data_IF_116660836051
#
_entry.id   IF_116660836051
#
_cell.length_a   1.000
_cell.length_b   1.000
_cell.length_c   1.000
_cell.angle_alpha   90.00
_cell.angle_beta   90.00
_cell.angle_gamma   90.00
#
_symmetry.space_group_name_H-M   'P 1'
#
loop_
_entity.id
_entity.type
_entity.pdbx_description
1 polymer ?
#
# COMPACT_ATOMS: atom_id res chain seq x y z
N UNK A 1 -1.44 37.26 -11.99
CA UNK A 1 -1.57 37.77 -13.18
C UNK A 1 -0.58 39.18 -12.90
N UNK A 2 0.42 38.88 -13.72
CA UNK A 2 1.95 39.93 -14.20
C UNK A 2 1.43 41.29 -14.38
N UNK A 3 1.28 42.36 -13.60
CA UNK A 3 0.98 43.52 -13.96
C UNK A 3 2.10 44.03 -15.36
N UNK A 4 1.25 45.19 -16.52
CA UNK A 4 1.70 45.02 -17.23
C UNK A 4 2.68 46.47 -17.47
N UNK A 5 3.96 45.88 -17.90
CA UNK A 5 5.30 46.87 -17.48
C UNK A 5 5.47 47.09 -19.35
N UNK A 6 6.07 49.01 -19.37
CA UNK A 6 6.30 49.57 -21.01
C UNK A 6 7.59 50.08 -20.83
N UNK A 7 8.22 50.01 -22.00
CA UNK A 7 9.95 50.24 -22.12
C UNK A 7 9.49 51.91 -22.48
N UNK A 8 8.56 52.18 -22.85
CA UNK A 8 8.76 53.52 -23.26
C UNK A 8 7.49 53.89 -22.98
N UNK A 9 7.44 55.57 -23.11
CA UNK A 9 5.62 56.08 -21.99
C UNK A 9 4.98 56.09 -23.04
N UNK A 10 5.22 56.09 -24.33
CA UNK A 10 3.97 56.26 -25.80
C UNK A 10 3.51 54.74 -25.78
N UNK A 11 3.98 53.70 -25.40
CA UNK A 11 3.48 52.42 -25.46
C UNK A 11 2.11 52.26 -24.32
N UNK A 12 2.00 53.45 -23.58
CA UNK A 12 0.88 53.47 -22.41
C UNK A 12 -0.13 54.14 -22.74
N UNK A 13 -1.03 53.55 -22.68
CA UNK A 13 -2.64 54.31 -23.41
C UNK A 13 -2.91 55.39 -22.44
N UNK A 14 -2.67 56.55 -23.31
CA UNK A 14 -3.20 57.81 -22.77
C UNK A 14 -3.77 57.99 -21.76
N UNK A 15 -4.97 57.09 -21.41
CA UNK A 15 -6.12 57.34 -20.19
C UNK A 15 -5.11 57.07 -19.46
N UNK A 16 -4.23 55.91 -19.39
CA UNK A 16 -3.44 55.80 -17.88
C UNK A 16 -2.23 56.04 -17.77
N UNK A 17 -1.40 57.03 -18.56
CA UNK A 17 -0.05 57.70 -18.39
C UNK A 17 -0.10 58.04 -16.93
N UNK A 18 -0.68 58.96 -16.43
CA UNK A 18 -0.37 59.44 -15.13
C UNK A 18 -0.61 58.57 -14.13
N UNK A 19 -1.28 57.23 -14.20
CA UNK A 19 -1.53 56.05 -13.14
C UNK A 19 0.29 55.43 -13.03
N UNK A 20 1.00 55.63 -14.01
CA UNK A 20 2.53 55.37 -14.47
C UNK A 20 3.27 56.08 -14.00
N UNK A 21 4.46 55.35 -12.98
CA UNK A 21 5.72 56.22 -12.89
C UNK A 21 7.45 55.29 -13.59
N UNK A 22 8.43 56.53 -13.82
CA UNK A 22 9.40 55.21 -14.51
C UNK A 22 10.17 54.97 -13.09
N UNK A 23 10.35 53.47 -13.23
CA UNK A 23 11.33 53.10 -12.11
C UNK A 23 12.30 51.90 -13.30
N UNK A 24 13.47 52.24 -12.56
CA UNK A 24 15.01 51.73 -12.73
C UNK A 24 15.29 50.33 -12.19
N UNK A 25 14.90 49.27 -12.60
CA UNK A 25 14.97 48.16 -12.58
C UNK A 25 16.23 47.37 -13.35
N UNK A 26 17.45 47.23 -12.63
CA UNK A 26 18.32 46.43 -13.22
C UNK A 26 19.69 47.17 -14.23
N UNK A 27 19.37 48.39 -14.39
CA UNK A 27 19.69 49.01 -15.29
C UNK A 27 18.73 49.60 -15.92
N UNK A 28 17.81 49.17 -16.58
CA UNK A 28 17.05 49.70 -17.48
C UNK A 28 15.96 50.15 -16.97
N UNK A 29 15.73 51.95 -17.58
CA UNK A 29 13.95 52.28 -17.47
C UNK A 29 12.94 51.93 -17.89
N UNK A 30 12.60 51.53 -16.84
CA UNK A 30 10.81 50.37 -17.38
C UNK A 30 9.69 52.06 -16.75
N UNK A 31 8.40 51.85 -17.41
CA UNK A 31 7.22 52.10 -16.94
C UNK A 31 6.87 51.30 -15.93
N UNK A 32 6.16 51.31 -14.86
CA UNK A 32 5.66 50.59 -13.79
C UNK A 32 4.28 51.34 -13.35
N UNK A 33 3.41 50.78 -13.17
CA UNK A 33 1.93 51.15 -12.54
C UNK A 33 2.26 51.64 -11.36
N UNK A 34 1.50 53.30 -10.47
CA UNK A 34 2.16 53.37 -9.61
C UNK A 34 0.97 52.50 -8.21
N UNK A 35 1.85 51.61 -7.93
CA UNK A 35 1.52 50.58 -6.73
C UNK A 35 1.52 51.41 -5.21
N UNK A 36 0.47 51.60 -4.99
CA UNK A 36 0.84 52.30 -3.19
C UNK A 36 1.72 51.22 -2.57
N UNK A 37 2.75 51.76 -2.04
CA UNK A 37 3.46 51.14 -0.85
C UNK A 37 3.06 50.18 -0.14
N UNK A 38 2.83 49.07 -0.36
CA UNK A 38 2.05 48.10 0.67
C UNK A 38 3.05 47.48 1.59
N UNK A 39 4.39 47.75 1.84
CA UNK A 39 5.27 47.46 2.77
C UNK A 39 4.63 47.78 4.44
N UNK A 40 4.50 48.66 4.62
CA UNK A 40 4.10 49.48 5.77
C UNK A 40 2.70 48.58 6.09
N UNK A 41 1.66 48.36 5.48
CA UNK A 41 0.57 47.70 5.74
C UNK A 41 1.03 46.00 6.12
N UNK A 42 1.76 45.17 5.36
CA UNK A 42 2.26 44.01 5.42
C UNK A 42 3.17 43.77 6.54
N UNK A 43 3.65 45.13 6.75
CA UNK A 43 4.69 44.87 8.09
C UNK A 43 3.70 45.02 9.40
N UNK A 44 2.88 45.75 9.65
CA UNK A 44 1.33 46.10 10.30
C UNK A 44 0.52 44.69 10.50
N UNK A 45 -0.14 44.05 9.55
CA UNK A 45 -0.03 42.99 9.56
C UNK A 45 0.39 42.06 10.00
N UNK A 46 1.76 41.70 9.75
CA UNK A 46 2.45 40.67 10.37
C UNK A 46 2.92 40.88 11.82
N UNK A 47 2.93 42.14 12.65
CA UNK A 47 2.94 42.64 13.43
C UNK A 47 1.58 42.22 14.43
N UNK A 48 0.04 42.73 13.48
CA UNK A 48 -0.84 42.12 14.50
C UNK A 48 -0.67 40.40 14.41
N UNK A 49 -0.44 40.25 13.23
CA UNK A 49 -0.52 38.25 13.19
C UNK A 49 0.42 37.70 14.58
N UNK A 50 1.67 38.20 14.92
CA UNK A 50 2.20 38.43 15.87
C UNK A 50 1.76 38.17 17.09
N UNK A 51 1.61 39.33 16.86
CA UNK A 51 0.58 39.49 18.51
C UNK A 51 -0.31 39.04 18.97
N UNK A 52 -1.30 38.83 17.89
CA UNK A 52 -2.52 37.34 17.93
C UNK A 52 -1.70 35.86 18.13
N UNK A 53 -0.66 35.97 17.74
CA UNK A 53 -0.10 34.41 18.11
C UNK A 53 0.30 34.08 19.26
N UNK A 54 1.37 35.34 19.92
CA UNK A 54 1.77 35.44 21.47
C UNK A 54 0.04 35.35 22.34
N UNK A 55 -0.64 36.36 22.35
CA UNK A 55 -1.95 36.31 23.03
C UNK A 55 -2.47 35.06 23.10
N UNK A 56 -2.86 34.09 21.64
CA UNK A 56 -3.09 32.87 21.64
C UNK A 56 -2.62 31.67 22.78
N UNK A 57 -1.19 31.80 22.45
CA UNK A 57 -0.15 30.97 23.59
C UNK A 57 -0.51 31.67 24.75
N UNK A 58 -0.44 32.88 25.26
CA UNK A 58 -0.74 32.99 26.68
C UNK A 58 -2.36 32.74 27.27
N UNK A 59 -3.08 32.63 26.40
CA UNK A 59 -4.54 32.09 26.50
C UNK A 59 -4.40 30.35 27.22
N UNK A 60 -3.65 29.94 26.30
CA UNK A 60 -3.71 28.44 26.28
C UNK A 60 -2.87 28.19 27.46
N UNK A 61 -1.70 28.82 27.89
CA UNK A 61 -1.06 28.49 29.25
C UNK A 61 -1.61 29.18 30.09
N UNK A 62 -2.21 29.88 30.46
CA UNK A 62 -3.71 30.58 31.56
C UNK A 62 -4.75 29.11 31.40
N UNK A 63 -5.37 28.61 30.38
CA UNK A 63 -6.20 27.82 30.44
C UNK A 63 -5.43 26.26 30.93
N UNK A 64 -4.15 26.13 30.61
CA UNK A 64 -3.31 24.62 31.05
C UNK A 64 -3.29 24.97 32.30
N UNK A 65 -2.83 26.35 33.10
CA UNK A 65 -2.57 26.65 34.46
C UNK A 65 -4.09 26.05 35.40
N UNK A 66 -5.21 27.36 34.88
CA UNK A 66 -6.54 27.01 35.41
C UNK A 66 -6.94 25.60 35.56
N UNK A 67 -6.69 24.77 34.28
CA UNK A 67 -7.00 23.44 34.29
C UNK A 67 -6.52 22.54 35.20
N UNK A 68 -5.19 22.78 35.76
CA UNK A 68 -3.81 22.23 36.25
C UNK A 68 -4.23 22.75 37.77
N UNK A 69 -4.76 24.32 38.42
CA UNK A 69 -5.37 24.16 39.24
C UNK A 69 -6.28 24.02 39.86
N UNK A 70 -7.16 23.55 38.82
CA UNK A 70 -8.89 22.58 38.86
C UNK A 70 -8.35 21.24 39.62
N UNK A 71 -7.58 20.88 38.58
CA UNK A 71 -7.05 19.59 39.03
C UNK A 71 -7.08 19.46 40.46
N UNK A 72 -6.16 20.09 40.55
CA UNK A 72 -5.44 19.94 42.16
C UNK A 72 -6.34 20.69 43.23
N UNK A 73 -7.56 21.49 42.82
CA UNK A 73 -8.47 21.89 43.61
C UNK A 73 -9.44 20.63 43.57
N UNK A 74 -9.60 20.30 42.24
CA UNK A 74 -10.74 19.03 42.38
C UNK A 74 -10.35 17.55 43.57
N UNK A 75 -8.86 17.31 43.46
CA UNK A 75 -8.07 16.13 44.30
C UNK A 75 -8.67 16.86 45.43
N UNK A 76 -7.54 17.97 45.76
CA UNK A 76 -7.87 18.40 47.56
C UNK A 76 -9.23 18.60 48.07
N UNK A 77 -10.38 18.70 47.18
CA UNK A 77 -11.46 18.96 47.72
C UNK A 77 -11.96 17.47 47.67
N UNK A 78 -11.92 16.65 47.07
CA UNK A 78 -12.17 15.06 46.94
C UNK A 78 -10.99 14.43 48.37
N UNK A 79 -10.64 15.09 49.08
CA UNK A 79 -9.86 14.25 50.06
C UNK A 79 -8.58 13.19 49.99
N UNK A 80 -8.42 13.42 48.72
CA UNK A 80 -7.61 12.63 47.96
C UNK A 80 -6.15 13.19 48.05
N UNK A 81 -5.63 13.14 49.53
CA UNK A 81 -3.93 13.33 49.94
C UNK A 81 -2.78 12.71 48.56
N UNK A 82 -1.88 12.95 48.34
CA UNK A 82 -0.90 12.96 46.93
C UNK A 82 -0.88 11.42 47.48
N UNK A 83 -0.75 10.76 48.58
CA UNK A 83 -0.88 9.35 49.02
C UNK A 83 -1.41 8.50 48.35
N UNK A 84 -2.77 8.86 48.48
CA UNK A 84 -4.37 8.07 47.93
C UNK A 84 -3.91 8.00 46.34
N UNK A 85 -3.52 9.51 45.85
CA UNK A 85 -3.18 9.40 44.57
C UNK A 85 -2.38 8.50 44.04
N UNK A 86 -1.02 8.46 44.46
CA UNK A 86 -0.22 7.11 44.51
C UNK A 86 -0.41 6.05 44.72
N UNK A 87 -1.23 5.46 45.07
CA UNK A 87 -1.71 4.52 45.57
C UNK A 87 -3.04 4.29 44.33
N UNK A 88 -3.69 4.95 44.27
CA UNK A 88 -4.74 5.02 42.67
C UNK A 88 -3.64 4.81 41.38
N UNK A 89 -2.67 5.19 40.91
CA UNK A 89 -1.95 5.06 40.31
C UNK A 89 -1.14 3.98 40.24
N UNK A 90 -0.68 3.44 41.23
CA UNK A 90 -0.22 2.36 41.77
C UNK A 90 -1.05 1.11 41.17
N UNK A 91 -2.39 1.04 41.91
CA UNK A 91 -3.46 0.26 41.70
C UNK A 91 -3.87 0.19 40.02
N UNK A 92 -3.69 1.28 39.38
CA UNK A 92 -4.21 0.93 37.98
C UNK A 92 -3.47 0.88 37.27
N UNK A 93 -1.91 1.10 37.49
CA UNK A 93 -0.59 0.45 36.48
C UNK A 93 -0.62 -1.09 37.07
N UNK A 94 -1.36 -1.69 38.27
CA UNK A 94 -1.45 -3.18 38.30
C UNK A 94 -2.33 -4.07 37.78
N UNK A 95 -3.51 -3.18 37.66
CA UNK A 95 -4.47 -3.51 36.93
C UNK A 95 -4.57 -3.43 35.64
N UNK A 96 -3.88 -2.51 35.05
CA UNK A 96 -3.52 -2.49 33.72
C UNK A 96 -2.41 -3.09 33.18
N UNK A 97 -1.33 -3.85 33.60
CA UNK A 97 -0.14 -4.23 33.64
C UNK A 97 -0.35 -5.50 32.99
N UNK A 98 -1.88 -6.30 33.75
CA UNK A 98 -1.87 -7.53 32.45
C UNK A 98 -2.83 -7.55 31.20
N UNK A 99 -3.36 -6.15 31.16
CA UNK A 99 -4.09 -5.96 29.79
C UNK A 99 -3.52 -4.98 28.71
N UNK A 100 -2.06 -4.89 29.23
CA UNK A 100 -0.98 -4.47 28.54
C UNK A 100 0.10 -5.04 28.07
N UNK A 101 0.05 -6.28 29.17
CA UNK A 101 1.10 -7.54 28.53
C UNK A 101 -0.36 -8.69 27.56
N UNK A 102 -1.29 -8.19 28.24
CA UNK A 102 -2.18 -8.76 26.85
C UNK A 102 -2.80 -8.83 25.50
N UNK A 103 -2.39 -6.89 25.42
CA UNK A 103 -2.35 -5.88 24.41
C UNK A 103 -1.12 -6.36 23.69
N UNK A 104 -0.15 -6.37 24.15
CA UNK A 104 1.33 -6.83 23.55
C UNK A 104 1.59 -8.24 23.01
N UNK A 105 0.95 -9.04 23.51
CA UNK A 105 0.79 -10.33 23.15
C UNK A 105 -0.06 -10.83 22.05
N UNK A 106 -1.39 -9.85 21.72
CA UNK A 106 -2.21 -9.92 20.94
C UNK A 106 -1.66 -9.11 19.71
N UNK A 107 -1.14 -8.25 19.85
CA UNK A 107 -0.41 -7.31 18.82
C UNK A 107 0.75 -8.48 17.87
N UNK A 108 1.54 -8.64 18.74
CA UNK A 108 2.33 -9.96 17.90
C UNK A 108 2.05 -10.52 17.48
N UNK A 109 0.90 -11.39 17.93
CA UNK A 109 0.31 -12.27 16.93
C UNK A 109 -0.24 -12.04 15.98
N UNK A 110 -1.09 -10.86 16.08
CA UNK A 110 -1.55 -10.33 14.72
C UNK A 110 -0.28 -9.66 13.80
N UNK A 111 0.84 -9.06 14.18
CA UNK A 111 2.18 -8.90 13.38
C UNK A 111 2.03 -10.50 12.45
N UNK A 112 2.83 -11.19 13.43
CA UNK A 112 3.08 -12.60 13.00
C UNK A 112 2.03 -12.74 11.82
N UNK A 113 0.70 -13.22 12.35
CA UNK A 113 -0.42 -13.16 11.22
C UNK A 113 -0.47 -13.03 10.34
N UNK A 114 -0.37 -11.34 9.98
CA UNK A 114 -0.47 -10.78 8.79
C UNK A 114 0.77 -10.84 7.75
N UNK A 115 2.02 -11.09 8.61
CA UNK A 115 2.82 -11.25 7.96
C UNK A 115 3.11 -12.75 7.08
N UNK A 116 2.68 -13.81 8.16
CA UNK A 116 2.53 -15.37 7.15
C UNK A 116 1.26 -15.16 6.27
N UNK A 117 0.58 -14.32 6.13
CA UNK A 117 -0.55 -13.94 5.10
C UNK A 117 -0.11 -13.12 4.09
N UNK A 118 0.51 -12.62 4.10
CA UNK A 118 0.78 -11.51 2.94
C UNK A 118 2.07 -12.27 2.33
N UNK A 119 2.68 -12.72 2.82
CA UNK A 119 3.74 -13.60 2.69
C UNK A 119 2.88 -15.05 1.73
N UNK A 120 2.16 -15.74 2.01
CA UNK A 120 1.39 -16.83 1.20
C UNK A 120 0.70 -16.33 0.37
N UNK A 121 0.20 -15.17 0.32
CA UNK A 121 -0.69 -14.76 -1.32
C UNK A 121 0.49 -13.98 -2.30
N UNK A 122 1.67 -13.86 -1.59
CA UNK A 122 3.04 -13.37 -2.51
C UNK A 122 3.54 -14.48 -3.05
N UNK A 123 3.68 -15.40 -2.34
CA UNK A 123 3.89 -17.02 -2.83
C UNK A 123 3.45 -17.62 -3.58
N UNK A 124 1.80 -17.51 -3.31
CA UNK A 124 0.76 -18.03 -4.65
C UNK A 124 0.95 -17.28 -5.97
N UNK A 125 1.35 -15.85 -5.73
CA UNK A 125 1.39 -15.39 -7.42
C UNK A 125 2.32 -15.29 -7.70
N UNK A 126 3.29 -15.29 -7.43
CA UNK A 126 4.83 -15.80 -7.86
C UNK A 126 5.02 -17.57 -8.38
N UNK A 127 3.85 -18.11 -8.42
CA UNK A 127 3.85 -19.51 -8.33
C UNK A 127 4.70 -20.76 -7.71
N UNK A 128 4.63 -19.99 -6.34
CA UNK A 128 5.57 -21.31 -5.61
C UNK A 128 4.72 -22.58 -5.24
N UNK A 129 5.41 -23.24 -5.34
CA UNK A 129 4.63 -24.66 -5.04
C UNK A 129 4.01 -25.34 -3.76
N UNK A 130 2.77 -25.45 -3.84
CA UNK A 130 2.11 -25.40 -2.41
C UNK A 130 2.84 -26.14 -1.20
N UNK A 131 3.19 -27.77 -1.69
CA UNK A 131 3.85 -28.39 -1.20
C UNK A 131 5.39 -27.71 -0.39
N UNK A 132 5.95 -26.54 -0.73
CA UNK A 132 7.33 -26.32 -0.48
C UNK A 132 6.97 -24.48 0.23
N UNK A 133 5.71 -23.61 0.29
CA UNK A 133 5.26 -23.05 0.82
C UNK A 133 6.00 -22.78 2.50
N UNK A 134 5.87 -23.71 2.82
CA UNK A 134 6.02 -23.55 4.68
C UNK A 134 7.84 -23.55 4.73
N UNK A 135 8.39 -23.50 3.86
CA UNK A 135 9.42 -24.83 3.42
C UNK A 135 10.71 -23.48 3.21
N UNK A 136 9.96 -22.39 2.53
CA UNK A 136 10.41 -20.96 2.13
C UNK A 136 10.22 -20.10 2.70
N UNK A 137 9.10 -19.89 3.38
CA UNK A 137 8.32 -19.09 4.20
C UNK A 137 9.30 -18.99 5.28
N UNK A 138 9.49 -20.09 5.98
CA UNK A 138 11.10 -19.97 7.08
C UNK A 138 12.10 -19.90 6.67
N UNK A 139 12.94 -19.93 5.44
CA UNK A 139 13.67 -19.12 4.78
C UNK A 139 14.28 -18.13 4.31
N UNK A 140 12.67 -17.61 3.87
CA UNK A 140 13.10 -15.97 3.68
C UNK A 140 12.40 -14.93 4.59
N UNK A 141 11.35 -15.91 5.38
CA UNK A 141 10.62 -14.93 7.05
C UNK A 141 11.25 -13.80 7.44
N UNK A 142 12.52 -13.82 7.70
CA UNK A 142 13.45 -12.82 8.04
C UNK A 142 13.51 -11.92 7.61
N UNK A 143 13.49 -11.88 6.83
CA UNK A 143 13.69 -10.74 5.62
C UNK A 143 12.97 -9.76 5.20
N UNK A 144 11.39 -9.93 5.90
CA UNK A 144 10.60 -9.17 6.22
C UNK A 144 10.19 -8.80 6.94
N UNK A 145 9.73 -7.49 7.27
CA UNK A 145 9.36 -6.57 8.41
C UNK A 145 7.50 -6.21 8.13
N UNK A 146 6.94 -5.39 9.03
CA UNK A 146 5.95 -4.95 8.80
C UNK A 146 6.28 -3.08 9.40
N UNK A 147 5.43 -2.68 8.42
CA UNK A 147 5.77 -0.70 8.60
C UNK A 147 4.54 -0.82 9.75
N UNK A 148 4.46 0.38 10.40
CA UNK A 148 3.52 0.56 11.36
C UNK A 148 2.02 0.89 11.02
N UNK A 149 1.80 1.16 9.61
CA UNK A 149 0.59 0.90 8.47
C UNK A 149 0.51 -0.12 8.47
N UNK A 150 1.24 -1.34 8.50
CA UNK A 150 0.57 -2.98 8.48
C UNK A 150 0.99 -3.21 7.20
N UNK A 151 1.93 -2.81 6.64
CA UNK A 151 2.59 -3.06 5.16
C UNK A 151 3.70 -3.94 4.96
N UNK A 152 3.80 -5.12 4.43
CA UNK A 152 4.95 -5.64 4.76
C UNK A 152 5.98 -5.21 3.21
N UNK A 153 6.74 -5.10 4.12
CA UNK A 153 8.18 -4.95 3.29
C UNK A 153 9.65 -5.84 3.36
N UNK A 154 10.14 -5.51 2.65
CA UNK A 154 11.81 -6.45 2.67
C UNK A 154 13.17 -5.46 3.41
N UNK A 155 13.29 -5.67 4.90
CA UNK A 155 14.15 -5.36 5.21
C UNK A 155 15.35 -4.84 4.31
N UNK A 156 15.63 -5.52 3.59
CA UNK A 156 16.95 -5.23 2.67
C UNK A 156 17.00 -4.75 1.58
N UNK A 157 15.65 -4.47 1.37
CA UNK A 157 15.39 -3.08 -0.06
C UNK A 157 13.64 -2.84 0.10
N UNK A 158 13.51 -1.63 1.09
CA UNK A 158 12.23 -1.38 1.38
C UNK A 158 11.33 -0.47 -0.19
N UNK A 159 12.14 -0.78 -1.17
CA UNK A 159 11.95 -0.15 -2.58
C UNK A 159 11.23 -1.24 -3.64
N UNK A 160 12.09 -2.59 -2.87
CA UNK A 160 11.15 -3.77 -3.65
C UNK A 160 10.25 -4.35 -3.08
N UNK A 161 8.51 -4.20 -3.88
CA UNK A 161 7.36 -4.70 -3.35
C UNK A 161 8.07 -5.77 -3.42
N UNK A 162 6.57 -6.80 -2.49
CA UNK A 162 6.61 -7.83 -1.93
C UNK A 162 6.45 -8.92 -3.08
N UNK A 163 5.45 -8.56 -3.86
CA UNK A 163 5.66 -9.30 -5.06
C UNK A 163 6.87 -9.71 -6.16
N UNK A 164 7.49 -8.62 -6.22
CA UNK A 164 8.84 -8.24 -7.25
C UNK A 164 9.90 -9.49 -6.40
N UNK A 165 9.99 -8.82 -4.92
CA UNK A 165 10.80 -10.17 -4.45
C UNK A 165 10.83 -11.71 -4.76
N UNK A 166 9.47 -11.48 -4.58
CA UNK A 166 8.86 -13.34 -5.13
C UNK A 166 9.10 -13.64 -6.52
N UNK A 167 8.59 -12.57 -7.44
CA UNK A 167 8.77 -13.15 -8.43
C UNK A 167 10.11 -13.28 -9.23
N UNK A 168 11.47 -12.00 -9.11
CA UNK A 168 12.55 -11.99 -9.24
C UNK A 168 13.96 -12.38 -9.10
N UNK A 169 13.73 -12.08 -7.46
CA UNK A 169 14.65 -12.22 -6.39
C UNK A 169 14.99 -13.71 -6.38
N UNK A 170 13.45 -14.10 -5.39
CA UNK A 170 13.41 -15.73 -4.82
C UNK A 170 13.09 -16.65 -5.88
N UNK A 171 12.63 -16.02 -7.26
CA UNK A 171 13.11 -16.89 -7.90
C UNK A 171 14.28 -17.48 -8.53
N UNK A 172 15.34 -16.80 -8.84
CA UNK A 172 16.61 -16.68 -8.87
C UNK A 172 17.52 -17.38 -7.99
N UNK A 173 17.69 -17.30 -7.10
CA UNK A 173 18.13 -18.07 -5.94
C UNK A 173 17.31 -19.27 -5.76
N UNK A 174 16.02 -19.97 -5.48
CA UNK A 174 15.57 -20.32 -5.74
C UNK A 174 14.77 -21.52 -6.08
N UNK A 175 14.48 -21.52 -7.62
CA UNK A 175 14.17 -22.16 -8.64
C UNK A 175 13.71 -23.38 -8.65
N UNK A 176 14.19 -24.09 -7.53
CA UNK A 176 13.38 -25.24 -7.29
C UNK A 176 11.98 -25.20 -6.69
N UNK A 177 11.69 -24.14 -5.85
CA UNK A 177 10.45 -23.65 -5.22
C UNK A 177 9.31 -23.50 -5.94
N UNK A 178 9.99 -23.31 -6.97
CA UNK A 178 8.28 -22.70 -8.28
C UNK A 178 8.17 -23.52 -9.06
N UNK A 179 6.69 -23.49 -9.65
CA UNK A 179 6.48 -23.98 -10.55
C UNK A 179 7.28 -24.01 -11.98
N UNK A 180 7.98 -24.52 -12.40
CA UNK A 180 8.84 -24.47 -13.55
C UNK A 180 7.91 -23.76 -14.53
N UNK A 181 8.39 -22.50 -15.44
CA UNK A 181 7.42 -22.95 -16.89
C UNK A 181 8.01 -23.83 -17.27
N UNK A 182 6.79 -24.34 -17.95
CA UNK A 182 6.73 -25.27 -18.74
C UNK A 182 6.81 -24.45 -20.65
N UNK A 183 8.05 -23.78 -20.58
CA UNK A 183 8.68 -23.08 -21.37
C UNK A 183 8.75 -24.85 -22.62
N UNK A 184 7.65 -24.50 -23.69
CA UNK A 184 7.68 -25.12 -25.05
C UNK A 184 8.83 -24.70 -25.69
N UNK A 185 10.04 -26.05 -25.63
CA UNK A 185 11.35 -25.75 -26.53
C UNK A 185 12.07 -26.55 -26.07
N UNK A 186 12.22 -27.48 -26.61
CA UNK A 186 12.24 -28.03 -28.18
C UNK A 186 12.75 -29.39 -28.36
N UNK A 187 12.68 -30.01 -29.59
CA UNK A 187 13.51 -31.02 -30.33
C UNK A 187 14.27 -32.25 -29.22
N UNK A 188 14.09 -33.13 -28.75
CA UNK A 188 14.18 -34.25 -28.91
C UNK A 188 13.16 -35.21 -29.73
N UNK A 189 13.64 -35.76 -31.11
CA UNK A 189 12.54 -36.27 -32.04
C UNK A 189 13.11 -37.46 -31.38
N UNK A 190 12.03 -38.22 -30.59
CA UNK A 190 11.90 -39.81 -30.00
C UNK A 190 10.50 -40.37 -29.74
N UNK A 191 10.33 -40.92 -31.50
CA UNK A 191 8.88 -41.25 -31.42
C UNK A 191 8.22 -41.93 -30.65
N UNK A 192 7.28 -41.76 -29.89
CA UNK A 192 6.32 -42.35 -29.42
C UNK A 192 4.87 -42.24 -29.60
N UNK A 193 3.90 -42.13 -30.59
CA UNK A 193 2.96 -42.57 -30.38
C UNK A 193 1.68 -41.92 -29.30
N UNK A 194 0.95 -41.43 -30.36
CA UNK A 194 -0.59 -41.30 -29.59
C UNK A 194 -1.19 -40.53 -28.29
N UNK A 195 -1.92 -39.40 -28.78
CA UNK A 195 -2.99 -38.86 -27.92
C UNK A 195 -3.03 -38.02 -27.30
N UNK A 196 -3.82 -36.99 -27.69
CA UNK A 196 -3.90 -35.81 -26.66
C UNK A 196 -4.93 -36.34 -25.34
N UNK A 197 -4.98 -36.65 -24.27
CA UNK A 197 -5.41 -36.98 -22.95
C UNK A 197 -5.29 -36.12 -22.05
N UNK A 198 -6.01 -35.49 -21.58
CA UNK A 198 -6.35 -34.43 -20.43
C UNK A 198 -6.19 -35.53 -19.23
N UNK A 199 -6.33 -35.41 -18.09
CA UNK A 199 -5.35 -36.24 -16.94
C UNK A 199 -6.43 -36.91 -16.59
N UNK A 200 -6.41 -38.35 -16.57
CA UNK A 200 -7.72 -39.37 -15.95
C UNK A 200 -7.89 -40.18 -16.52
N UNK A 201 -7.85 -41.08 -17.95
CA UNK A 201 -8.00 -42.28 -17.57
C UNK A 201 -9.59 -43.04 -17.71
N UNK A 202 -10.24 -42.23 -18.21
CA UNK A 202 -11.73 -42.89 -18.45
C UNK A 202 -12.52 -41.90 -20.39
N UNK A 203 -12.66 -42.93 -20.77
CA UNK A 203 -13.50 -42.41 -22.29
C UNK A 203 -14.49 -41.53 -21.92
N UNK A 204 -14.59 -40.62 -22.44
CA UNK A 204 -15.99 -39.84 -22.39
C UNK A 204 -16.83 -40.44 -22.77
N UNK A 205 -17.19 -41.73 -23.11
CA UNK A 205 -18.61 -42.80 -22.51
C UNK A 205 -18.67 -43.01 -21.29
N UNK A 206 -17.42 -42.94 -20.57
CA UNK A 206 -17.74 -43.55 -18.89
C UNK A 206 -17.55 -42.60 -18.41
N UNK A 207 -18.18 -40.78 -18.17
CA UNK A 207 -18.02 -40.03 -17.68
C UNK A 207 -19.70 -39.94 -16.89
N UNK A 208 -19.63 -39.50 -15.59
CA UNK A 208 -20.82 -38.88 -15.23
C UNK A 208 -21.22 -37.70 -15.36
N UNK A 209 -23.10 -37.97 -14.95
CA UNK A 209 -23.77 -36.46 -15.88
C UNK A 209 -22.78 -35.45 -15.70
N UNK A 210 -22.01 -34.99 -14.21
CA UNK A 210 -21.58 -34.07 -13.52
C UNK A 210 -20.26 -33.88 -14.32
N UNK A 211 -19.40 -34.72 -14.60
CA UNK A 211 -18.44 -34.11 -15.87
C UNK A 211 -18.79 -34.19 -17.04
N UNK A 212 -19.81 -34.78 -17.75
CA UNK A 212 -20.08 -34.25 -18.93
C UNK A 212 -20.68 -32.66 -19.03
N UNK A 213 -21.07 -32.55 -18.12
CA UNK A 213 -21.92 -30.72 -17.84
C UNK A 213 -21.00 -30.17 -17.81
N UNK A 214 -19.25 -30.13 -16.74
CA UNK A 214 -18.55 -29.45 -16.57
C UNK A 214 -17.67 -29.38 -18.02
N UNK A 215 -17.72 -29.91 -18.61
CA UNK A 215 -17.33 -30.31 -20.02
C UNK A 215 -17.85 -29.84 -20.83
N UNK A 216 -18.98 -29.76 -21.12
CA UNK A 216 -19.34 -29.04 -21.95
C UNK A 216 -19.74 -27.36 -21.73
N UNK A 217 -19.85 -27.40 -20.31
CA UNK A 217 -19.80 -25.54 -19.81
C UNK A 217 -18.46 -25.36 -20.10
N UNK A 218 -17.28 -25.83 -20.29
CA UNK A 218 -15.93 -25.26 -20.19
C UNK A 218 -15.71 -25.25 -22.31
N UNK A 219 -15.93 -25.90 -22.38
CA UNK A 219 -15.61 -26.43 -23.84
C UNK A 219 -16.20 -26.48 -25.07
N UNK A 220 -18.05 -26.41 -24.62
CA UNK A 220 -18.92 -26.07 -25.46
C UNK A 220 -19.36 -27.67 -26.12
N UNK A 221 -21.04 -27.38 -26.34
CA UNK A 221 -21.73 -29.30 -26.77
C UNK A 221 -20.81 -29.44 -27.76
N UNK A 222 -19.96 -29.08 -29.20
CA UNK A 222 -19.86 -29.45 -30.27
C UNK A 222 -18.26 -29.85 -29.72
N UNK A 223 -17.76 -29.38 -28.92
CA UNK A 223 -16.46 -30.32 -28.38
C UNK A 223 -16.08 -31.22 -27.97
N UNK A 224 -17.79 -31.28 -27.21
CA UNK A 224 -18.02 -32.90 -26.60
C UNK A 224 -18.12 -33.92 -27.79
N UNK A 225 -19.17 -33.23 -28.31
CA UNK A 225 -19.74 -34.37 -29.87
C UNK A 225 -18.65 -34.75 -30.31
N UNK A 226 -17.70 -33.90 -30.76
CA UNK A 226 -16.42 -34.14 -31.87
C UNK A 226 -15.30 -35.21 -30.71
N UNK A 227 -15.05 -35.23 -29.54
CA UNK A 227 -14.29 -35.98 -28.77
C UNK A 227 -15.12 -37.39 -28.51
N UNK A 228 -16.50 -37.29 -29.00
CA UNK A 228 -16.96 -38.38 -28.62
C UNK A 228 -17.14 -38.93 -29.97
N UNK A 229 -17.28 -39.09 -31.29
CA UNK A 229 -17.06 -39.18 -32.50
C UNK A 229 -16.13 -39.85 -32.72
N UNK A 230 -14.66 -39.15 -32.18
CA UNK A 230 -13.46 -39.34 -32.18
C UNK A 230 -13.02 -40.43 -31.69
N UNK A 231 -13.84 -40.78 -30.47
CA UNK A 231 -13.80 -42.07 -29.32
C UNK A 231 -14.41 -43.21 -30.31
N UNK A 232 -16.02 -43.24 -30.76
CA UNK A 232 -16.33 -43.98 -31.52
C UNK A 232 -15.93 -44.57 -32.80
N UNK A 233 -15.29 -43.64 -33.21
CA UNK A 233 -14.29 -43.96 -34.64
C UNK A 233 -12.85 -44.75 -34.27
N UNK A 234 -12.30 -44.26 -33.32
CA UNK A 234 -11.32 -45.28 -33.04
C UNK A 234 -11.59 -46.43 -32.11
N UNK A 235 -12.67 -46.62 -31.49
CA UNK A 235 -13.50 -48.22 -31.45
C UNK A 235 -13.69 -48.97 -32.14
N UNK A 236 -14.13 -48.28 -33.36
CA UNK A 236 -14.59 -49.01 -34.68
C UNK A 236 -13.71 -49.38 -35.71
N UNK A 237 -12.14 -49.27 -35.74
CA UNK A 237 -11.47 -50.01 -36.44
C UNK A 237 -10.65 -51.04 -36.06
N UNK A 238 -11.17 -52.61 -37.11
CA UNK A 238 -10.50 -53.34 -36.99
C UNK A 238 -9.12 -53.72 -36.93
N UNK A 239 -8.46 -54.22 -35.80
CA UNK A 239 -7.07 -54.24 -35.76
C UNK A 239 -6.85 -55.07 -37.17
N UNK A 240 -6.16 -54.42 -38.13
CA UNK A 240 -5.69 -55.47 -39.30
C UNK A 240 -4.24 -55.71 -39.18
N UNK A 241 -4.38 -57.47 -38.72
CA UNK A 241 -2.84 -57.92 -38.59
C UNK A 241 -2.19 -58.31 -39.91
#
# INVERSE_FOLDING_TARGET
>A
MPLPVFEKQDEIPEAFRSEYEEREAGGVKKWHLKVEDTAPLKAKNQQLLDETKAEKRKRQELEEQVAELQRTKAAADAGVTGEKLKEIEAGIEKKYAKDRERADAAEARLKTQSLSTALSKAMDAAGVRPERKEALERLVGDKFDLTDDGKVFVKDDASLGLDAFFKDAVKKDYPEFYTGSQAAGGGAAGAASGGGGAPGAKPPTQWSSDERAEYIQTNGQEAYRGLLNEHLRTASQPATK
#
